data_IF_689362214512
#
_entry.id   IF_689362214512
#
_cell.length_a   1.000
_cell.length_b   1.000
_cell.length_c   1.000
_cell.angle_alpha   90.00
_cell.angle_beta   90.00
_cell.angle_gamma   90.00
#
_symmetry.space_group_name_H-M   'P 1'
#
loop_
_entity.id
_entity.type
_entity.pdbx_description
1 polymer ?
#
# COMPACT_ATOMS: atom_id res chain seq x y z
N UNK A 1 -16.69 18.28 -1.69
CA UNK A 1 -16.02 17.78 -0.56
C UNK A 1 -16.57 17.81 0.51
N UNK A 2 -17.94 17.05 1.22
CA UNK A 2 -18.01 17.01 2.11
C UNK A 2 -18.08 15.14 3.15
N UNK A 3 -16.84 14.66 2.69
CA UNK A 3 -16.40 13.50 3.81
C UNK A 3 -14.81 13.84 4.15
N UNK A 4 -14.84 14.44 4.97
CA UNK A 4 -13.27 14.64 5.47
C UNK A 4 -13.65 14.10 6.86
N UNK A 5 -13.41 13.22 7.18
CA UNK A 5 -13.41 12.02 8.54
C UNK A 5 -12.17 11.80 9.09
N UNK A 6 -11.58 12.87 9.49
CA UNK A 6 -10.03 12.97 10.42
C UNK A 6 -10.13 11.98 11.40
N UNK A 7 -11.32 11.47 12.35
CA UNK A 7 -11.85 10.55 13.59
C UNK A 7 -11.49 8.98 13.08
N UNK A 8 -11.89 8.86 11.75
CA UNK A 8 -11.68 7.80 10.39
C UNK A 8 -10.10 6.90 10.38
N UNK A 9 -10.06 8.31 9.41
CA UNK A 9 -8.49 8.50 9.23
C UNK A 9 -7.27 8.01 10.43
N UNK A 10 -7.23 9.04 11.58
CA UNK A 10 -6.61 8.80 12.20
C UNK A 10 -6.82 7.80 13.31
N UNK A 11 -7.80 6.87 13.08
CA UNK A 11 -7.99 5.35 13.46
C UNK A 11 -7.39 4.37 12.81
N UNK A 12 -7.49 4.76 11.54
CA UNK A 12 -6.67 3.44 10.27
C UNK A 12 -5.08 3.73 10.81
N UNK A 13 -5.07 4.93 10.83
CA UNK A 13 -3.14 5.37 10.66
C UNK A 13 -2.81 4.40 12.08
N UNK A 14 -3.61 4.90 13.12
CA UNK A 14 -3.18 4.15 14.50
C UNK A 14 -2.95 2.47 14.42
N UNK A 15 -3.83 2.17 13.73
CA UNK A 15 -3.99 0.80 13.75
C UNK A 15 -2.91 0.16 13.06
N UNK A 16 -2.55 0.90 11.82
CA UNK A 16 -1.35 0.50 10.72
C UNK A 16 -0.30 0.62 11.76
N UNK A 17 -0.13 2.14 12.00
CA UNK A 17 0.89 1.77 12.64
C UNK A 17 1.59 1.03 14.17
N UNK A 18 0.49 0.77 14.97
CA UNK A 18 0.65 -0.91 15.65
C UNK A 18 1.25 -1.74 14.95
N UNK A 19 0.25 -1.98 14.85
CA UNK A 19 0.76 -3.20 12.80
C UNK A 19 2.19 -3.53 12.97
N UNK A 20 2.78 -2.46 12.24
CA UNK A 20 3.76 -2.29 11.68
C UNK A 20 4.94 -2.55 13.30
N UNK A 21 4.76 -1.72 13.57
CA UNK A 21 5.62 -1.85 15.11
C UNK A 21 5.23 -3.38 15.96
N UNK A 22 4.31 -3.66 15.74
CA UNK A 22 4.50 -5.26 16.35
C UNK A 22 5.40 -5.94 15.46
N UNK A 23 5.33 -5.98 14.18
CA UNK A 23 5.89 -7.00 12.99
C UNK A 23 6.81 -6.39 12.99
N UNK A 24 7.81 -5.27 13.72
CA UNK A 24 9.23 -4.67 13.70
C UNK A 24 9.57 -5.92 15.05
N UNK A 25 8.75 -5.31 16.29
CA UNK A 25 8.86 -5.76 17.42
C UNK A 25 9.16 -7.34 17.73
N UNK A 26 8.36 -8.49 17.07
CA UNK A 26 8.36 -9.51 17.13
C UNK A 26 9.14 -10.33 16.17
N UNK A 27 8.95 -9.71 14.86
CA UNK A 27 9.67 -10.22 13.85
C UNK A 27 11.03 -9.83 13.30
N UNK A 28 11.66 -8.33 13.57
CA UNK A 28 12.97 -7.81 13.36
C UNK A 28 12.44 -7.39 12.12
N UNK A 29 11.33 -7.15 11.02
CA UNK A 29 10.92 -7.33 9.42
C UNK A 29 10.45 -5.81 9.47
N UNK A 30 10.62 -5.21 8.47
CA UNK A 30 9.32 -4.07 8.30
C UNK A 30 8.10 -4.68 7.36
N UNK A 31 7.59 -3.95 7.37
CA UNK A 31 6.03 -3.97 6.66
C UNK A 31 5.89 -3.50 5.08
N UNK A 32 6.82 -3.83 4.50
CA UNK A 32 6.92 -3.54 2.93
C UNK A 32 6.19 -4.08 2.25
N UNK A 33 4.75 -4.12 2.24
CA UNK A 33 4.09 -5.01 0.94
C UNK A 33 4.63 -5.66 -0.36
N UNK A 34 5.23 -5.10 -0.97
CA UNK A 34 6.21 -5.36 -2.50
C UNK A 34 7.46 -6.41 -2.04
N UNK A 35 8.00 -5.58 -1.07
CA UNK A 35 9.23 -6.76 -0.45
C UNK A 35 8.55 -7.92 0.33
N UNK A 36 7.14 -7.78 1.10
CA UNK A 36 7.07 -9.44 1.30
C UNK A 36 6.63 -9.91 0.46
N UNK A 37 5.61 -9.44 -1.11
CA UNK A 37 5.26 -10.22 -1.94
C UNK A 37 5.99 -10.98 -2.95
N UNK A 38 7.35 -10.17 -3.12
CA UNK A 38 8.47 -10.76 -3.65
C UNK A 38 9.02 -11.93 -2.82
N UNK A 39 9.18 -11.36 -1.72
CA UNK A 39 10.31 -12.60 -0.54
C UNK A 39 8.89 -13.82 -0.64
N UNK A 40 7.84 -13.73 -0.55
CA UNK A 40 6.93 -14.87 -0.78
C UNK A 40 6.77 -15.84 -2.02
N UNK A 41 6.80 -15.12 -2.92
CA UNK A 41 7.10 -15.82 -4.30
C UNK A 41 8.73 -16.65 -4.40
N UNK A 42 10.05 -15.83 -4.14
CA UNK A 42 11.03 -16.45 -4.97
C UNK A 42 11.84 -16.60 -4.08
N UNK A 43 11.79 -16.20 -2.37
CA UNK A 43 12.78 -16.85 -1.06
C UNK A 43 12.67 -18.47 -1.27
N UNK A 44 13.94 -19.07 -1.47
CA UNK A 44 13.70 -20.26 -1.00
C UNK A 44 13.82 -21.08 0.43
N UNK A 45 14.24 -20.15 1.21
CA UNK A 45 14.01 -20.43 2.97
C UNK A 45 12.86 -20.72 4.00
N UNK A 46 12.16 -21.71 4.08
CA UNK A 46 11.24 -21.99 4.30
C UNK A 46 10.58 -21.32 5.30
N UNK A 47 11.20 -21.09 6.63
CA UNK A 47 10.71 -20.05 7.29
C UNK A 47 10.76 -18.10 7.38
N UNK A 48 11.50 -18.05 6.95
CA UNK A 48 11.29 -16.47 5.53
C UNK A 48 10.14 -16.41 4.79
N UNK A 49 9.78 -17.78 4.24
CA UNK A 49 8.31 -18.01 4.02
C UNK A 49 7.45 -17.63 4.22
N UNK A 50 7.13 -18.82 5.59
CA UNK A 50 5.98 -19.02 6.33
C UNK A 50 5.20 -17.08 6.62
N UNK A 51 6.34 -16.88 7.06
CA UNK A 51 5.60 -15.36 8.30
C UNK A 51 5.02 -14.31 6.62
N UNK A 52 5.91 -14.30 5.68
CA UNK A 52 5.09 -13.66 4.40
C UNK A 52 4.09 -14.11 3.86
N UNK A 53 3.94 -15.26 3.98
CA UNK A 53 2.42 -15.96 3.68
C UNK A 53 1.26 -15.78 4.71
N UNK A 54 1.52 -15.85 6.00
CA UNK A 54 0.86 -15.65 6.97
C UNK A 54 0.31 -13.79 7.03
N UNK A 55 1.55 -13.65 6.59
CA UNK A 55 1.20 -12.03 6.38
C UNK A 55 -0.44 -11.58 5.87
N UNK A 56 0.61 -11.95 4.35
CA UNK A 56 -0.53 -11.68 3.31
C UNK A 56 -2.00 -12.09 3.69
N UNK A 57 -2.41 -13.58 3.82
CA UNK A 57 -3.23 -14.16 4.63
C UNK A 57 -3.90 -13.15 5.94
N UNK A 58 -3.21 -12.88 6.54
CA UNK A 58 -3.98 -11.59 7.87
C UNK A 58 -4.21 -10.62 7.10
N UNK A 59 -3.65 -9.89 6.17
CA UNK A 59 -4.13 -9.21 5.35
C UNK A 59 -5.34 -9.00 4.51
N UNK A 60 -5.62 -9.96 3.89
CA UNK A 60 -6.78 -10.49 3.30
C UNK A 60 -7.61 -10.57 4.01
N UNK A 61 -7.59 -10.93 4.80
CA UNK A 61 -8.72 -12.14 6.07
C UNK A 61 -9.27 -10.58 6.53
N UNK A 62 -8.02 -9.54 7.24
CA UNK A 62 -8.70 -8.54 7.35
C UNK A 62 -9.89 -7.85 6.65
N UNK A 63 -9.15 -7.49 5.58
CA UNK A 63 -9.95 -6.51 4.45
C UNK A 63 -11.33 -7.44 4.55
N UNK A 64 -11.50 -8.74 4.47
CA UNK A 64 -13.09 -9.63 4.58
C UNK A 64 -13.75 -9.22 5.79
N UNK A 65 -12.71 -9.03 7.06
CA UNK A 65 -13.36 -9.26 7.96
C UNK A 65 -14.04 -7.89 8.33
N UNK A 66 -13.44 -6.71 8.03
CA UNK A 66 -13.78 -5.75 7.76
C UNK A 66 -15.29 -4.86 6.91
N UNK A 67 -15.37 -5.85 5.93
CA UNK A 67 -16.53 -5.88 4.98
C UNK A 67 -17.36 -6.88 5.39
N UNK A 68 -17.69 -7.62 5.99
CA UNK A 68 -18.41 -8.60 6.60
C UNK A 68 -19.18 -7.15 7.49
N UNK A 69 -18.61 -6.83 8.39
CA UNK A 69 -18.91 -6.05 9.93
C UNK A 69 -19.18 -4.39 9.51
N UNK A 70 -18.99 -3.81 8.23
CA UNK A 70 -19.16 -2.92 7.64
C UNK A 70 -19.51 -3.00 6.24
N UNK A 71 -21.03 -3.35 5.98
CA UNK A 71 -21.83 -3.93 4.60
C UNK A 71 -21.71 -2.24 4.09
N UNK A 72 -21.48 -2.02 2.99
CA UNK A 72 -21.63 -0.54 2.01
C UNK A 72 -20.74 0.18 2.38
N UNK A 73 -19.42 0.35 2.78
CA UNK A 73 -18.80 1.33 3.15
C UNK A 73 -17.58 1.64 1.79
N UNK A 74 -17.26 0.14 1.31
CA UNK A 74 -16.55 0.46 0.04
C UNK A 74 -17.85 0.05 -1.29
N UNK A 75 -17.47 1.16 -1.84
CA UNK A 75 -18.44 0.78 -3.54
C UNK A 75 -17.45 0.82 -4.23
N UNK A 76 -17.17 -0.51 -4.76
CA UNK A 76 -16.14 -0.91 -5.85
C UNK A 76 -16.46 -0.20 -6.88
N UNK A 77 -15.59 0.84 -7.72
CA UNK A 77 -15.98 1.81 -8.76
C UNK A 77 -15.81 0.27 -9.75
N UNK A 78 -17.11 0.54 -10.22
CA UNK A 78 -17.37 -0.43 -12.17
C UNK A 78 -16.91 0.66 -12.85
N UNK A 79 -16.76 0.05 -14.56
CA UNK A 79 -16.64 0.82 -15.22
C UNK A 79 -15.08 0.95 -16.15
N UNK A 80 -13.89 0.64 -15.30
CA UNK A 80 -12.61 0.46 -16.06
C UNK A 80 -12.57 -0.53 -17.16
N UNK A 81 -11.71 -0.82 -17.74
CA UNK A 81 -11.38 -1.36 -18.71
C UNK A 81 -10.16 -2.40 -18.08
N UNK A 82 -10.46 -3.84 -17.88
CA UNK A 82 -9.79 -4.88 -17.04
C UNK A 82 -8.23 -4.58 -18.05
N UNK A 83 -7.66 -3.57 -19.45
CA UNK A 83 -6.40 -3.48 -19.53
C UNK A 83 -6.01 -2.58 -19.02
N UNK A 84 -6.60 -1.49 -18.58
CA UNK A 84 -5.69 -0.14 -17.86
C UNK A 84 -5.95 -0.97 -16.52
N UNK A 85 -6.73 -1.29 -16.36
CA UNK A 85 -6.26 -1.82 -14.60
C UNK A 85 -4.77 -2.58 -14.63
N UNK A 86 -5.39 -3.83 -15.66
CA UNK A 86 -3.65 -4.28 -16.08
C UNK A 86 -2.14 -3.29 -15.79
N UNK A 87 -2.58 -2.69 -16.96
CA UNK A 87 -1.87 -1.67 -17.74
C UNK A 87 -1.13 -1.21 -16.06
N UNK A 88 -1.86 -0.08 -15.51
CA UNK A 88 -1.36 0.79 -13.99
C UNK A 88 -0.62 -0.30 -13.09
N UNK A 89 -1.32 -1.93 -12.56
CA UNK A 89 -0.81 -2.42 -11.72
C UNK A 89 0.83 -2.75 -12.72
N UNK A 90 0.78 -2.79 -13.80
CA UNK A 90 2.36 -3.25 -14.31
C UNK A 90 3.26 -2.17 -14.45
N UNK A 91 2.67 -0.78 -14.33
CA UNK A 91 3.53 0.31 -14.28
C UNK A 91 4.34 0.57 -12.47
N UNK A 92 2.66 0.11 -11.64
CA UNK A 92 2.99 0.32 -10.14
C UNK A 92 4.20 -0.88 -9.57
N UNK A 93 4.36 -2.18 -10.31
CA UNK A 93 5.21 -3.12 -10.20
C UNK A 93 6.01 -2.86 -10.40
N UNK A 94 6.40 -2.41 -11.40
CA UNK A 94 7.95 -2.11 -12.38
C UNK A 94 8.48 -0.45 -11.69
N UNK A 95 7.48 0.10 -10.81
CA UNK A 95 7.71 1.53 -10.35
C UNK A 95 8.27 1.11 -8.87
N UNK A 96 7.73 0.26 -8.17
CA UNK A 96 7.68 -0.41 -7.12
C UNK A 96 9.56 -1.43 -6.82
N UNK A 97 9.32 -1.88 -7.81
CA UNK A 97 10.73 -2.71 -7.96
C UNK A 97 12.01 -1.85 -8.41
N UNK A 98 12.00 -0.38 -8.92
CA UNK A 98 12.71 0.03 -9.25
C UNK A 98 13.12 1.02 -8.21
N UNK A 99 12.05 1.74 -7.57
CA UNK A 99 12.28 2.12 -6.70
C UNK A 99 12.92 1.53 -4.97
N UNK A 100 12.80 0.23 -4.87
CA UNK A 100 13.60 -0.58 -4.18
C UNK A 100 12.46 -0.57 -3.13
N UNK A 101 11.27 -0.30 -2.71
CA UNK A 101 10.09 -0.33 -2.33
C UNK A 101 8.99 0.06 -2.47
N UNK A 102 7.72 -0.63 -1.87
CA UNK A 102 6.10 0.12 -2.05
C UNK A 102 6.17 1.64 -0.99
N UNK A 103 4.50 2.45 -1.50
CA UNK A 103 4.54 3.47 -0.54
C UNK A 103 4.15 3.02 1.09
N UNK A 104 3.72 1.34 1.31
CA UNK A 104 3.69 1.16 3.08
C UNK A 104 5.31 1.09 3.58
N UNK A 105 6.35 0.82 2.55
CA UNK A 105 7.53 0.68 3.05
C UNK A 105 8.45 2.01 3.34
N UNK A 106 8.23 2.76 2.11
CA UNK A 106 8.36 3.85 2.40
C UNK A 106 7.72 4.98 2.97
N UNK A 107 6.37 4.85 2.90
CA UNK A 107 5.51 6.15 3.87
C UNK A 107 5.27 5.73 5.10
N UNK A 108 5.53 4.51 5.38
CA UNK A 108 4.79 4.64 6.57
C UNK A 108 6.13 3.93 7.54
N UNK A 109 7.04 2.59 7.10
CA UNK A 109 7.76 2.21 7.71
C UNK A 109 9.28 3.39 7.66
N UNK A 110 9.61 3.40 6.43
CA UNK A 110 10.76 4.26 6.35
C UNK A 110 10.80 5.96 6.65
N UNK A 111 9.30 7.14 7.05
CA UNK A 111 9.47 7.75 7.14
C UNK A 111 9.29 7.80 9.29
N UNK A 112 8.66 6.51 9.61
CA UNK A 112 8.78 6.60 10.95
C UNK A 112 10.14 6.58 11.35
N UNK A 113 11.35 5.92 10.57
CA UNK A 113 12.52 5.91 10.90
C UNK A 113 13.49 7.00 10.65
N UNK A 114 12.63 8.00 9.91
CA UNK A 114 13.07 9.31 9.52
C UNK A 114 14.41 9.27 8.23
N UNK A 115 14.02 8.15 7.59
CA UNK A 115 15.02 8.34 6.48
C UNK A 115 14.44 9.07 5.52
N UNK A 116 16.30 9.51 5.46
CA UNK A 116 16.22 10.61 3.88
C UNK A 116 15.77 10.06 2.83
N UNK A 117 16.00 8.89 2.72
CA UNK A 117 15.81 7.67 1.44
C UNK A 117 14.34 8.38 0.99
N UNK A 118 13.46 7.46 1.93
CA UNK A 118 11.99 7.20 2.24
C UNK A 118 11.83 8.74 2.17
N UNK A 119 11.80 9.51 2.68
CA UNK A 119 11.79 11.19 2.35
C UNK A 119 11.38 11.42 1.02
N UNK A 120 12.46 11.02 0.58
CA UNK A 120 12.41 11.78 -1.00
C UNK A 120 12.05 10.76 -1.96
N UNK A 121 11.78 9.42 -1.99
CA UNK A 121 10.93 8.48 -2.22
C UNK A 121 9.40 9.11 -2.21
N UNK A 122 8.70 9.35 -0.91
CA UNK A 122 7.77 9.71 -0.82
C UNK A 122 7.28 10.95 -1.37
N UNK A 123 7.80 11.87 -1.30
CA UNK A 123 7.41 13.23 -1.67
C UNK A 123 7.66 13.15 -3.57
N UNK A 124 8.36 12.05 -4.03
CA UNK A 124 8.10 11.63 -5.58
C UNK A 124 6.89 11.44 -5.69
N UNK A 125 6.56 10.13 -5.08
CA UNK A 125 5.40 9.20 -5.72
C UNK A 125 4.14 10.45 -5.50
N UNK A 126 4.60 10.96 -4.36
CA UNK A 126 3.07 12.17 -4.38
C UNK A 126 3.03 12.89 -5.15
N UNK A 127 4.39 13.81 -5.49
CA UNK A 127 4.21 15.47 -6.94
C UNK A 127 3.83 14.20 -7.72
N UNK A 128 4.10 13.16 -8.33
CA UNK A 128 4.07 12.01 -9.29
C UNK A 128 2.69 12.13 -9.47
N UNK A 129 1.78 11.28 -8.63
CA UNK A 129 0.29 11.09 -8.78
C UNK A 129 -0.77 12.54 -8.61
N UNK A 130 -0.12 13.44 -7.84
CA UNK A 130 -0.92 15.05 -8.57
C UNK A 130 -0.64 15.26 -9.83
N UNK A 131 0.36 15.23 -10.07
CA UNK A 131 1.14 15.48 -11.74
C UNK A 131 -0.38 14.93 -12.30
N UNK A 132 0.03 13.36 -12.48
CA UNK A 132 -0.51 12.46 -13.19
C UNK A 132 -2.52 12.65 -13.54
N UNK A 133 -2.63 13.03 -11.91
CA UNK A 133 -4.23 13.28 -11.71
C UNK A 133 -4.85 13.98 -12.30
N UNK A 134 -4.11 15.79 -12.02
CA UNK A 134 -4.11 16.47 -12.82
C UNK A 134 -4.46 16.81 -14.35
N UNK A 135 -3.25 15.75 -14.71
CA UNK A 135 -2.85 15.83 -16.63
C UNK A 135 -4.44 14.84 -16.75
N UNK A 136 -4.71 14.18 -15.96
CA UNK A 136 -5.85 13.20 -16.76
C UNK A 136 -7.17 14.02 -16.50
N UNK A 137 -7.44 14.62 -15.57
CA UNK A 137 -8.56 15.52 -15.24
C UNK A 137 -8.75 17.02 -16.24
N UNK A 138 -7.56 17.35 -16.44
CA UNK A 138 -7.70 18.98 -16.87
C UNK A 138 -7.27 18.85 -18.05
N UNK A 139 -6.29 17.75 -18.64
CA UNK A 139 -6.02 18.04 -20.35
C UNK A 139 -6.48 16.93 -21.20
N UNK A 140 -6.61 15.49 -20.50
CA UNK A 140 -7.31 14.03 -21.05
C UNK A 140 -8.85 14.68 -20.58
N UNK A 141 -9.19 15.48 -20.30
CA UNK A 141 -10.77 15.25 -20.29
C UNK A 141 -11.30 14.02 -19.35
N UNK A 142 -10.31 12.95 -18.52
CA UNK A 142 -11.11 11.83 -18.08
C UNK A 142 -11.76 12.53 -17.05
N UNK A 143 -13.29 11.80 -16.89
CA UNK A 143 -14.24 12.30 -15.85
C UNK A 143 -13.87 10.90 -14.54
#
# INVERSE_FOLDING_TARGET
>A
MNNFTPFAALAGGLLIGISASLLLWFNGKIAGISGIVNGALWTKASDDRIWRVLFIVGLIAGGFIYLALFPGTIQPRTGFSLWLVGAAGLLVGLGTALGGGCTSGHGVCGLSRLSIRSLVATVTFLVTAIVTVFVMRHVLGGA
#
